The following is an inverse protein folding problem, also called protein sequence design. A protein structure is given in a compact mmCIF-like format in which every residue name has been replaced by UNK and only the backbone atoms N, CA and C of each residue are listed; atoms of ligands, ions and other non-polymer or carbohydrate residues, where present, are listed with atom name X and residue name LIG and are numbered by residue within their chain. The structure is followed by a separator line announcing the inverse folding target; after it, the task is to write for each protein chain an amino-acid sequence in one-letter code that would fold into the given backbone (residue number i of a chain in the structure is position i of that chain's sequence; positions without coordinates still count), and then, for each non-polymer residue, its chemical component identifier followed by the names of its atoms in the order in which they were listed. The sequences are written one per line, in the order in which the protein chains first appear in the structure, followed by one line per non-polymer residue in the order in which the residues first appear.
data_IF_069563745135
#
_entry.id   IF_069563745135
#
_cell.length_a   1.000
_cell.length_b   1.000
_cell.length_c   1.000
_cell.angle_alpha   90.00
_cell.angle_beta   90.00
_cell.angle_gamma   90.00
#
_symmetry.space_group_name_H-M   'P 1'
#
loop_
_entity.id
_entity.type
_entity.pdbx_description
1 polymer ?
#
# COMPACT_ATOMS: atom_id res chain seq x y z
N UNK A 1 37.17 2.94 -5.92
CA UNK A 1 36.06 3.68 -6.59
C UNK A 1 35.09 2.42 -6.89
N UNK A 2 34.51 1.14 -5.94
CA UNK A 2 33.69 0.15 -6.30
C UNK A 2 32.58 0.74 -7.97
N UNK A 3 31.71 0.18 -8.78
CA UNK A 3 31.16 0.47 -9.54
C UNK A 3 29.86 1.20 -8.96
N UNK A 4 29.89 2.48 -9.11
CA UNK A 4 28.41 3.36 -9.00
C UNK A 4 27.67 2.20 -9.99
N UNK A 5 26.43 1.94 -9.07
CA UNK A 5 25.09 1.26 -9.75
C UNK A 5 24.60 2.16 -10.76
N UNK A 6 24.67 1.29 -12.27
CA UNK A 6 23.78 2.33 -13.26
C UNK A 6 23.07 3.17 -13.00
N UNK A 7 22.13 2.60 -11.84
CA UNK A 7 20.53 3.59 -11.58
C UNK A 7 21.86 5.17 -11.07
N UNK A 8 22.55 4.74 -9.89
CA UNK A 8 23.27 5.86 -9.52
C UNK A 8 24.06 7.02 -10.43
N UNK A 9 24.13 6.29 -11.67
CA UNK A 9 25.43 7.03 -12.42
C UNK A 9 24.12 7.80 -13.73
N UNK A 10 22.91 7.56 -13.29
CA UNK A 10 22.03 8.30 -13.92
C UNK A 10 21.72 9.82 -13.97
N UNK A 11 21.43 10.82 -14.78
CA UNK A 11 20.74 12.29 -14.35
C UNK A 11 19.35 11.98 -13.87
N UNK A 12 19.38 13.29 -12.58
CA UNK A 12 18.42 13.11 -11.87
C UNK A 12 16.84 13.01 -12.45
N UNK A 13 17.17 13.92 -13.59
CA UNK A 13 15.73 13.76 -13.85
C UNK A 13 15.44 12.47 -14.57
N UNK A 14 16.39 11.61 -14.98
CA UNK A 14 16.20 10.02 -15.59
C UNK A 14 15.17 9.31 -13.75
N UNK A 15 16.39 9.90 -12.83
CA UNK A 15 15.68 8.96 -11.35
C UNK A 15 14.64 9.51 -11.31
N UNK A 16 14.28 10.43 -10.96
CA UNK A 16 12.54 11.05 -10.67
C UNK A 16 11.68 10.75 -11.86
N UNK A 17 12.16 10.29 -13.39
CA UNK A 17 11.05 9.88 -13.56
C UNK A 17 10.65 8.44 -13.94
N UNK A 18 11.68 7.24 -13.18
CA UNK A 18 11.29 5.82 -12.91
C UNK A 18 10.54 6.29 -11.81
N UNK A 19 11.42 6.94 -10.45
CA UNK A 19 10.62 7.00 -9.35
C UNK A 19 8.80 7.22 -9.64
N UNK A 20 8.87 8.34 -10.31
CA UNK A 20 7.05 8.62 -10.58
C UNK A 20 6.93 7.61 -11.39
N UNK A 21 6.93 6.46 -11.78
CA UNK A 21 6.30 5.70 -12.40
C UNK A 21 6.32 4.17 -11.89
N UNK A 22 7.09 4.03 -10.35
CA UNK A 22 7.03 3.38 -9.48
C UNK A 22 5.57 3.25 -8.59
N UNK A 23 5.03 2.16 -8.56
CA UNK A 23 3.95 2.11 -7.24
C UNK A 23 4.56 3.01 -5.76
N UNK A 24 3.48 3.51 -5.45
CA UNK A 24 4.16 4.21 -3.98
C UNK A 24 4.86 3.39 -2.74
N UNK A 25 4.52 2.09 -2.68
CA UNK A 25 4.74 1.16 -1.99
C UNK A 25 6.51 0.94 -1.94
N UNK A 26 6.90 0.67 -3.29
CA UNK A 26 8.21 0.77 -3.68
C UNK A 26 9.20 1.71 -4.16
N UNK A 27 8.50 3.18 -3.82
CA UNK A 27 9.15 4.00 -3.38
C UNK A 27 9.64 4.43 -1.92
N UNK A 28 8.81 3.70 -1.18
CA UNK A 28 9.27 3.70 0.23
C UNK A 28 10.45 2.76 0.36
N UNK A 29 10.37 2.05 -0.51
CA UNK A 29 11.89 0.91 -0.37
C UNK A 29 13.30 1.30 -0.73
N UNK A 30 13.00 2.15 -1.91
CA UNK A 30 13.95 2.57 -2.52
C UNK A 30 14.66 4.28 -1.58
N UNK A 31 13.75 4.79 -1.11
CA UNK A 31 14.16 5.93 0.19
C UNK A 31 14.80 5.19 1.05
N UNK A 32 14.46 4.14 1.54
CA UNK A 32 15.38 3.28 2.49
C UNK A 32 16.82 2.97 2.26
N UNK A 33 17.10 3.36 0.63
CA UNK A 33 18.66 2.45 0.10
C UNK A 33 20.04 3.26 0.38
N UNK A 34 19.92 4.41 0.12
CA UNK A 34 20.87 5.57 0.50
C UNK A 34 19.85 7.08 0.47
N UNK A 35 21.23 7.83 0.75
CA UNK A 35 20.84 9.44 1.33
C UNK A 35 20.41 10.21 -0.11
N UNK A 36 20.85 9.77 -1.19
CA UNK A 36 20.17 10.22 -2.23
C UNK A 36 18.67 10.07 -2.52
N UNK A 37 18.51 8.32 -2.59
CA UNK A 37 17.29 8.20 -3.13
C UNK A 37 16.11 8.60 -2.16
N UNK A 38 16.95 8.81 -0.34
CA UNK A 38 16.38 9.51 0.28
C UNK A 38 15.24 10.48 0.36
N UNK A 39 16.13 11.51 -0.49
CA UNK A 39 16.18 12.82 -0.89
C UNK A 39 15.07 13.23 -1.69
N UNK A 40 15.47 12.35 -3.35
CA UNK A 40 14.50 12.07 -4.04
C UNK A 40 13.10 11.69 -3.63
N UNK A 41 12.83 10.66 -3.09
CA UNK A 41 11.90 10.13 -2.48
C UNK A 41 11.12 11.01 -1.01
N UNK A 42 11.54 11.84 -0.92
CA UNK A 42 10.98 12.99 0.14
C UNK A 42 10.15 13.86 -0.63
N UNK A 43 9.70 14.85 -1.62
CA UNK A 43 9.13 15.21 -2.64
C UNK A 43 7.57 14.95 -2.36
N UNK A 44 6.88 16.05 -2.13
CA UNK A 44 5.63 16.01 -1.43
C UNK A 44 4.48 15.43 -2.64
N UNK A 45 5.16 16.69 -3.23
CA UNK A 45 4.03 16.43 -4.67
C UNK A 45 4.13 14.99 -5.19
N UNK A 46 5.04 14.25 -5.17
CA UNK A 46 5.08 12.77 -5.65
C UNK A 46 4.37 12.09 -4.92
N UNK A 47 4.25 12.19 -3.50
CA UNK A 47 3.46 11.54 -2.42
C UNK A 47 1.80 11.90 -2.71
N UNK A 48 1.65 13.23 -3.03
CA UNK A 48 0.05 13.58 -3.41
C UNK A 48 0.25 12.94 -4.62
N UNK A 49 0.53 13.08 -5.64
CA UNK A 49 -0.10 11.85 -6.81
C UNK A 49 -0.03 10.37 -6.75
N UNK A 50 0.97 10.23 -5.69
CA UNK A 50 1.14 8.53 -5.70
C UNK A 50 -0.28 7.92 -4.44
N UNK A 51 -0.97 9.32 -3.60
CA UNK A 51 -2.08 9.03 -3.11
C UNK A 51 -3.63 9.28 -3.99
N UNK A 52 -3.04 9.66 -5.14
CA UNK A 52 -4.18 10.07 -5.63
C UNK A 52 -4.39 8.67 -6.56
N UNK A 53 -3.22 8.16 -7.04
CA UNK A 53 -2.87 7.05 -7.86
C UNK A 53 -3.68 5.46 -7.12
N UNK A 54 -3.14 5.46 -5.76
CA UNK A 54 -3.50 4.05 -4.75
C UNK A 54 -4.64 4.39 -4.35
N UNK A 55 -5.57 5.43 -3.70
CA UNK A 55 -6.42 6.00 -2.87
C UNK A 55 -7.56 6.64 -3.30
N UNK A 56 -7.81 7.76 -4.85
CA UNK A 56 -8.01 8.18 -5.29
C UNK A 56 -7.72 10.02 -5.10
N UNK A 57 -8.72 10.62 -5.49
CA UNK A 57 -8.98 12.01 -5.31
C UNK A 57 -9.66 12.59 -3.99
N UNK A 58 -8.78 13.27 -3.52
CA UNK A 58 -9.17 14.22 -2.24
C UNK A 58 -10.02 15.22 -2.49
N UNK A 59 -10.84 15.33 -2.10
CA UNK A 59 -11.50 16.34 -2.55
C UNK A 59 -11.53 17.71 -2.09
N UNK A 60 -10.67 17.71 -1.15
CA UNK A 60 -10.15 18.93 -0.25
C UNK A 60 -8.84 18.52 0.06
N UNK A 61 -7.84 19.82 -0.29
CA UNK A 61 -6.72 19.74 -0.03
C UNK A 61 -6.75 21.14 0.94
N UNK A 62 -6.28 20.69 2.06
CA UNK A 62 -5.66 21.71 2.95
C UNK A 62 -3.94 22.03 1.88
N UNK A 63 -3.38 23.18 2.34
CA UNK A 63 -2.07 23.47 2.12
C UNK A 63 -1.38 22.55 2.59
N UNK A 64 -1.49 22.18 3.94
CA UNK A 64 -0.56 21.87 4.95
C UNK A 64 -0.19 20.41 5.00
N UNK A 65 -1.00 19.72 4.03
CA UNK A 65 -1.01 18.41 4.22
C UNK A 65 0.21 17.57 3.88
N UNK A 66 0.67 16.89 5.31
CA UNK A 66 2.38 15.89 4.87
C UNK A 66 1.32 14.74 3.93
N UNK A 67 1.63 14.55 2.79
CA UNK A 67 0.85 13.69 1.88
C UNK A 67 1.58 12.48 2.07
N UNK A 68 3.23 12.56 2.47
CA UNK A 68 3.87 11.26 2.50
C UNK A 68 3.44 10.83 3.81
N UNK A 69 3.06 11.23 4.98
CA UNK A 69 2.08 10.97 6.55
C UNK A 69 1.28 9.81 5.94
N UNK A 70 0.22 10.93 5.34
CA UNK A 70 -0.98 10.45 4.72
C UNK A 70 -0.84 9.00 4.28
N UNK A 71 -0.25 9.23 3.01
CA UNK A 71 -0.31 7.93 2.35
C UNK A 71 0.45 6.68 3.52
N UNK A 72 1.35 7.06 4.24
CA UNK A 72 1.36 5.68 5.15
C UNK A 72 0.00 5.33 5.85
N UNK A 73 -0.22 6.19 6.72
CA UNK A 73 -1.54 5.97 7.60
C UNK A 73 -2.58 5.27 6.49
N UNK A 74 -3.34 5.72 5.47
CA UNK A 74 -4.00 4.87 4.66
C UNK A 74 -3.77 4.06 3.83
N UNK A 75 -2.38 3.61 3.79
CA UNK A 75 -1.69 2.58 3.45
C UNK A 75 -1.82 1.30 4.72
N UNK A 76 -1.45 1.77 5.70
CA UNK A 76 -2.07 0.71 7.40
C UNK A 76 -3.34 0.47 7.21
N UNK A 77 -4.02 1.23 7.13
CA UNK A 77 -5.35 1.32 7.36
C UNK A 77 -5.98 0.15 6.28
N UNK A 78 -5.90 0.85 4.92
CA UNK A 78 -5.75 -0.60 3.84
C UNK A 78 -5.42 -1.97 4.57
N UNK A 79 -4.58 -2.48 4.50
CA UNK A 79 -3.50 -3.70 5.46
C UNK A 79 -4.40 -4.49 6.65
N UNK A 80 -5.12 -3.18 7.65
CA UNK A 80 -5.56 -3.61 8.62
C UNK A 80 -7.59 -4.03 7.82
N UNK A 81 -8.33 -3.29 7.06
CA UNK A 81 -9.49 -4.11 6.37
C UNK A 81 -9.25 -4.83 5.62
N UNK A 82 -8.19 -5.41 4.99
CA UNK A 82 -7.51 -6.53 4.39
C UNK A 82 -7.60 -7.84 5.19
N UNK A 83 -6.62 -7.30 6.21
CA UNK A 83 -6.92 -8.77 7.06
C UNK A 83 -8.37 -8.93 7.98
N UNK A 84 -9.26 -8.14 8.44
CA UNK A 84 -10.17 -8.10 8.87
C UNK A 84 -11.60 -8.44 7.71
N UNK A 85 -11.25 -8.89 6.64
CA UNK A 85 -12.17 -8.47 5.76
C UNK A 85 -11.23 -10.21 5.48
N UNK A 86 -10.53 -10.62 5.37
CA UNK A 86 -9.91 -12.14 5.39
C UNK A 86 -10.55 -12.74 6.94
N UNK A 87 -10.54 -12.35 8.31
CA UNK A 87 -10.81 -13.23 9.38
C UNK A 87 -12.40 -13.12 9.04
N UNK A 88 -13.18 -12.15 8.77
CA UNK A 88 -14.79 -12.24 8.56
C UNK A 88 -15.03 -13.48 7.35
N UNK A 89 -14.36 -13.11 6.40
CA UNK A 89 -14.66 -14.65 5.38
C UNK A 89 -14.36 -16.11 6.09
N UNK A 90 -13.53 -15.98 6.71
CA UNK A 90 -13.00 -17.41 7.44
C UNK A 90 -14.16 -17.51 8.66
N UNK A 91 -14.88 -16.91 9.61
CA UNK A 91 -15.63 -16.64 10.22
C UNK A 91 -16.76 -17.39 10.09
N UNK A 92 -17.54 -16.59 8.41
CA UNK A 92 -18.26 -16.50 8.08
C UNK A 92 -18.50 -18.36 7.36
N UNK A 93 -17.16 -18.59 7.10
CA UNK A 93 -16.78 -20.02 6.40
C UNK A 93 -17.38 -20.86 7.52
N UNK A 94 -16.59 -20.70 8.35
CA UNK A 94 -16.95 -21.64 9.68
C UNK A 94 -18.75 -21.74 10.08
N UNK A 95 -19.18 -20.56 10.03
CA UNK A 95 -20.49 -20.52 10.61
C UNK A 95 -21.26 -21.32 9.98
N UNK A 96 -21.03 -21.14 8.21
CA UNK A 96 -21.61 -21.99 7.10
C UNK A 96 -21.31 -23.51 7.17
N UNK A 97 -20.28 -24.10 7.46
CA UNK A 97 -19.99 -25.39 7.86
C UNK A 97 -20.57 -26.02 9.10
N UNK A 98 -20.90 -25.24 9.89
CA UNK A 98 -21.32 -26.02 11.06
C UNK A 98 -23.24 -25.61 11.42
N UNK A 99 -23.66 -24.75 10.19
CA UNK A 99 -24.81 -24.70 9.92
C UNK A 99 -25.60 -25.84 9.14
N UNK A 100 -24.92 -26.14 8.20
CA UNK A 100 -24.65 -27.84 7.05
C UNK A 100 -24.44 -29.13 8.43
N UNK A 101 -23.53 -28.93 9.27
CA UNK A 101 -23.52 -29.80 10.19
C UNK A 101 -25.33 -29.93 11.15
N UNK A 102 -25.43 -29.15 11.42
CA UNK A 102 -26.56 -29.10 12.47
C UNK A 102 -27.58 -29.46 11.45
N UNK A 103 -28.07 -29.47 10.48
CA UNK A 103 -29.07 -29.65 9.78
C UNK A 103 -29.09 -31.23 9.22
N UNK A 104 -27.87 -31.66 8.90
CA UNK A 104 -27.56 -33.15 8.72
C UNK A 104 -27.76 -33.91 9.55
N UNK A 105 -27.01 -33.67 10.91
CA UNK A 105 -27.72 -34.43 11.80
C UNK A 105 -29.44 -34.24 12.09
N UNK A 106 -30.00 -33.18 12.29
CA UNK A 106 -31.43 -33.33 12.25
C UNK A 106 -32.06 -34.22 11.32
N UNK A 107 -31.61 -34.19 9.80
CA UNK A 107 -32.23 -35.11 9.02
C UNK A 107 -31.92 -36.42 8.74
N UNK A 108 -30.42 -37.04 9.56
CA UNK A 108 -30.50 -38.43 9.48
C UNK A 108 -31.13 -38.90 11.25
N UNK A 109 -31.71 -38.31 11.80
CA UNK A 109 -32.63 -38.75 13.11
C UNK A 109 -34.10 -39.07 12.77
N UNK A 110 -34.53 -38.90 11.71
CA UNK A 110 -35.65 -39.54 11.43
C UNK A 110 -36.16 -40.21 10.40
#
# INVERSE_FOLDING_TARGET
MGPESLFMSLPTDLKLKILESLPGVDIVKLGGLCSELRYLCSDLDLWKRKFGEDFGKVVKSDSDINWKEKYAESWVGRERRVKQLAYLEEKLKSLKDWKRLVMDVFSNSN
#
